data_IF_890505751808
#
_entry.id   IF_890505751808
#
_cell.length_a   1.000
_cell.length_b   1.000
_cell.length_c   1.000
_cell.angle_alpha   90.00
_cell.angle_beta   90.00
_cell.angle_gamma   90.00
#
_symmetry.space_group_name_H-M   'P 1'
#
loop_
_entity.id
_entity.type
_entity.pdbx_description
1 polymer ?
#
# COMPACT_ATOMS: atom_id res chain seq x y z
N UNK A 1 33.90 7.68 -15.48
CA UNK A 1 32.89 8.70 -15.07
C UNK A 1 32.11 8.87 -16.25
N UNK A 2 30.74 8.27 -15.36
CA UNK A 2 29.38 8.56 -16.58
C UNK A 2 28.64 9.68 -16.41
N UNK A 3 28.73 10.85 -17.42
CA UNK A 3 28.51 11.97 -17.57
C UNK A 3 26.72 12.12 -17.30
N UNK A 4 26.02 13.42 -16.66
CA UNK A 4 25.28 13.67 -16.26
C UNK A 4 24.35 13.01 -16.97
N UNK A 5 24.18 13.39 -18.30
CA UNK A 5 22.99 13.02 -19.41
C UNK A 5 23.33 11.60 -19.76
N UNK A 6 24.34 10.78 -19.46
CA UNK A 6 24.06 9.64 -19.33
C UNK A 6 23.29 8.46 -18.36
N UNK A 7 23.71 9.03 -16.87
CA UNK A 7 23.06 8.82 -15.92
C UNK A 7 21.25 8.85 -15.73
N UNK A 8 21.36 9.72 -16.42
CA UNK A 8 19.48 10.09 -17.10
C UNK A 8 18.89 8.96 -17.50
N UNK A 9 19.53 8.88 -19.34
CA UNK A 9 19.15 8.47 -20.08
C UNK A 9 19.43 6.88 -19.25
N UNK A 10 20.22 6.38 -18.59
CA UNK A 10 20.34 4.61 -18.18
C UNK A 10 19.39 4.39 -17.19
N UNK A 11 19.21 5.67 -16.76
CA UNK A 11 17.51 5.50 -15.12
C UNK A 11 16.37 5.74 -16.33
N UNK A 12 16.15 6.66 -17.10
CA UNK A 12 15.08 6.28 -17.57
C UNK A 12 14.94 4.86 -18.74
N UNK A 13 16.08 4.26 -19.17
CA UNK A 13 15.97 3.08 -19.39
C UNK A 13 15.49 1.68 -18.78
N UNK A 14 16.43 2.01 -17.45
CA UNK A 14 15.73 0.70 -16.29
C UNK A 14 14.42 1.00 -15.76
N UNK A 15 13.96 2.26 -15.67
CA UNK A 15 12.46 2.72 -15.51
C UNK A 15 11.62 1.63 -16.39
N UNK A 16 12.13 2.22 -17.70
CA UNK A 16 11.37 2.08 -19.28
C UNK A 16 11.13 0.00 -19.22
N UNK A 17 12.49 -0.41 -18.85
CA UNK A 17 12.51 -1.91 -18.69
C UNK A 17 11.63 -2.81 -17.38
N UNK A 18 12.14 -1.86 -16.86
CA UNK A 18 10.74 -2.21 -15.69
C UNK A 18 9.45 -2.44 -15.44
N UNK A 19 8.97 -0.91 -16.37
CA UNK A 19 7.57 -0.82 -16.63
C UNK A 19 7.52 -1.66 -17.38
N UNK A 20 8.33 -2.40 -18.64
CA UNK A 20 7.72 -3.81 -19.76
C UNK A 20 8.05 -4.87 -19.09
N UNK A 21 8.46 -5.14 -18.14
CA UNK A 21 8.72 -6.71 -17.55
C UNK A 21 7.11 -7.25 -17.09
N UNK A 22 6.66 -7.92 -17.46
CA UNK A 22 5.13 -8.02 -16.46
C UNK A 22 5.79 -8.85 -15.02
N UNK A 23 5.99 -8.43 -14.45
CA UNK A 23 6.04 -8.97 -13.11
C UNK A 23 4.21 -8.96 -12.58
N UNK A 24 3.93 -10.13 -12.39
CA UNK A 24 2.80 -10.46 -11.93
C UNK A 24 1.72 -9.24 -10.77
N UNK A 25 1.74 -8.37 -11.32
CA UNK A 25 1.31 -7.24 -10.09
C UNK A 25 -0.60 -7.67 -9.67
N UNK A 26 -0.86 -8.69 -9.40
CA UNK A 26 -1.78 -9.58 -8.64
C UNK A 26 -2.38 -8.13 -8.10
N UNK A 27 -3.21 -7.57 -7.58
CA UNK A 27 -3.95 -6.84 -6.79
C UNK A 27 -4.02 -8.28 -5.48
N UNK A 28 -3.57 -7.86 -4.53
CA UNK A 28 -3.42 -8.71 -3.17
C UNK A 28 -5.02 -9.05 -2.99
N UNK A 29 -5.84 -9.50 -2.88
CA UNK A 29 -6.91 -10.18 -2.06
C UNK A 29 -7.04 -11.30 -1.21
N UNK A 30 -8.05 -11.26 -0.85
CA UNK A 30 -7.84 -12.55 0.12
C UNK A 30 -8.02 -13.76 -0.66
N UNK A 31 -7.25 -15.21 -0.29
CA UNK A 31 -7.72 -16.06 -0.81
C UNK A 31 -8.60 -16.84 -0.98
N UNK A 32 -9.23 -17.42 -2.04
CA UNK A 32 -10.44 -18.51 -1.78
C UNK A 32 -10.09 -19.34 -0.85
N UNK A 33 -9.06 -19.69 -0.20
CA UNK A 33 -9.41 -20.84 0.94
C UNK A 33 -10.00 -19.98 2.03
N UNK A 34 -9.47 -19.07 2.42
CA UNK A 34 -9.78 -17.81 3.25
C UNK A 34 -11.39 -17.45 2.63
N UNK A 35 -11.47 -17.46 1.94
CA UNK A 35 -13.05 -16.62 1.95
C UNK A 35 -14.22 -17.84 1.85
N UNK A 36 -13.76 -19.41 1.83
CA UNK A 36 -14.58 -20.07 2.09
C UNK A 36 -14.89 -20.43 3.87
N UNK A 37 -13.31 -20.60 4.02
CA UNK A 37 -13.42 -20.50 5.43
C UNK A 37 -14.41 -19.07 6.33
N UNK A 38 -14.18 -18.26 5.70
CA UNK A 38 -15.00 -16.84 6.01
C UNK A 38 -16.54 -17.22 5.80
N UNK A 39 -16.72 -17.76 5.10
CA UNK A 39 -18.85 -17.68 4.12
C UNK A 39 -18.91 -18.95 5.38
N UNK A 40 -18.15 -19.98 5.89
CA UNK A 40 -18.54 -21.19 6.17
C UNK A 40 -18.79 -20.99 8.11
N UNK A 41 -18.25 -20.24 8.26
CA UNK A 41 -17.86 -19.71 10.09
C UNK A 41 -19.12 -18.49 10.74
N UNK A 42 -19.93 -19.02 11.09
CA UNK A 42 -20.82 -17.65 11.58
C UNK A 42 -20.97 -17.33 13.31
N UNK A 43 -20.91 -16.22 12.88
CA UNK A 43 -20.91 -15.74 14.46
C UNK A 43 -19.64 -14.82 15.04
N UNK A 44 -19.15 -14.40 16.45
CA UNK A 44 -18.00 -13.63 16.57
C UNK A 44 -16.94 -15.11 16.62
N UNK A 45 -15.77 -14.85 15.20
CA UNK A 45 -14.64 -15.26 15.37
C UNK A 45 -13.30 -14.42 15.96
N UNK A 46 -13.01 -13.96 16.64
CA UNK A 46 -11.96 -12.81 16.80
C UNK A 46 -10.72 -13.57 16.39
N UNK A 47 -9.97 -14.54 16.47
CA UNK A 47 -8.93 -14.96 16.44
C UNK A 47 -9.22 -15.04 15.00
N UNK A 48 -9.29 -16.36 14.28
CA UNK A 48 -9.72 -16.13 12.50
C UNK A 48 -9.54 -15.00 11.98
N UNK A 49 -10.12 -13.91 12.34
CA UNK A 49 -10.13 -12.36 11.58
C UNK A 49 -9.09 -11.34 12.10
N UNK A 50 -8.91 -11.77 13.09
CA UNK A 50 -6.95 -11.23 13.75
C UNK A 50 -6.26 -11.57 12.89
N UNK A 51 -5.83 -13.04 12.30
CA UNK A 51 -4.90 -13.59 12.00
C UNK A 51 -4.95 -13.19 9.88
N UNK A 52 -6.32 -13.09 9.69
CA UNK A 52 -6.57 -12.71 8.35
C UNK A 52 -6.06 -11.70 8.08
N UNK A 53 -6.35 -10.66 8.73
CA UNK A 53 -5.98 -9.04 9.04
C UNK A 53 -4.21 -9.00 9.37
N UNK A 54 -3.84 -10.06 9.90
CA UNK A 54 -2.19 -9.47 9.74
C UNK A 54 -1.26 -10.34 8.64
N UNK A 55 -2.27 -10.94 8.06
CA UNK A 55 -1.62 -12.17 7.14
C UNK A 55 -2.48 -10.86 5.72
N UNK A 56 -2.89 -10.45 5.48
CA UNK A 56 -3.61 -9.32 4.65
C UNK A 56 -2.54 -8.58 3.89
N UNK A 57 -2.20 -8.15 5.59
CA UNK A 57 -1.29 -6.95 5.59
C UNK A 57 -0.16 -6.92 5.46
N UNK A 58 0.56 -8.31 5.91
CA UNK A 58 1.72 -8.58 5.19
C UNK A 58 1.99 -9.61 3.89
N UNK A 59 0.87 -9.73 3.37
CA UNK A 59 0.92 -10.31 1.99
C UNK A 59 0.58 -9.19 1.15
N UNK A 60 0.06 -8.13 1.42
CA UNK A 60 -0.07 -7.06 0.51
C UNK A 60 0.90 -6.09 -0.08
N UNK A 61 1.01 -6.59 -1.00
CA UNK A 61 2.77 -5.96 -1.49
C UNK A 61 2.47 -4.69 -1.95
N UNK A 62 0.81 -3.50 -2.49
CA UNK A 62 0.71 -2.47 -2.19
C UNK A 62 1.11 -2.13 -1.25
N UNK A 63 0.37 -2.37 0.27
CA UNK A 63 0.86 -1.62 1.86
C UNK A 63 2.28 -1.55 1.84
N UNK A 64 3.27 -3.00 1.43
CA UNK A 64 4.36 -3.28 1.76
C UNK A 64 5.67 -2.11 0.94
N UNK A 65 5.18 -2.14 -0.37
CA UNK A 65 5.66 -0.69 -1.65
C UNK A 65 5.48 0.33 -0.64
N UNK A 66 4.13 0.65 -0.43
CA UNK A 66 3.63 2.03 0.47
C UNK A 66 4.65 2.44 1.93
N UNK A 67 5.04 1.30 2.21
CA UNK A 67 5.18 1.09 3.43
C UNK A 67 7.08 1.51 3.10
N UNK A 68 7.32 0.92 2.24
CA UNK A 68 9.03 0.94 1.69
C UNK A 68 9.31 2.31 1.46
N UNK A 69 7.99 3.19 0.40
CA UNK A 69 8.66 4.26 0.54
C UNK A 69 8.38 5.49 1.25
N UNK A 70 7.34 5.00 2.44
CA UNK A 70 7.28 5.97 3.63
C UNK A 70 8.50 5.64 4.14
N UNK A 71 9.47 4.49 4.16
CA UNK A 71 10.17 4.55 4.90
C UNK A 71 11.70 5.39 4.55
N UNK A 72 11.67 5.15 3.49
CA UNK A 72 13.15 5.98 2.56
C UNK A 72 13.73 6.80 2.88
N UNK A 73 12.79 7.64 3.32
CA UNK A 73 13.15 8.92 3.75
C UNK A 73 12.82 9.56 5.41
N UNK A 74 12.11 8.96 6.01
CA UNK A 74 11.94 9.27 7.23
C UNK A 74 12.85 8.72 7.98
N UNK A 75 14.09 9.84 8.54
CA UNK A 75 14.76 9.28 9.85
C UNK A 75 14.48 9.25 11.04
N UNK A 76 13.50 9.78 11.76
CA UNK A 76 12.69 10.06 12.67
C UNK A 76 12.04 9.16 12.80
N UNK A 77 12.36 7.88 13.69
CA UNK A 77 11.11 6.83 13.99
C UNK A 77 9.94 7.28 14.84
N UNK A 78 9.75 8.80 15.38
CA UNK A 78 8.06 9.61 15.82
C UNK A 78 7.87 9.90 14.32
N UNK A 79 7.74 10.13 13.21
CA UNK A 79 7.75 10.67 11.83
C UNK A 79 6.76 9.60 11.58
N UNK A 80 7.88 8.27 11.59
CA UNK A 80 7.45 7.16 10.67
C UNK A 80 6.02 6.61 11.40
N UNK A 81 5.63 6.38 13.02
CA UNK A 81 5.02 5.97 13.48
C UNK A 81 3.75 7.03 13.48
N UNK A 82 3.75 8.32 13.41
CA UNK A 82 2.59 8.59 13.14
C UNK A 82 1.87 8.96 11.87
N UNK A 83 3.33 8.85 10.68
CA UNK A 83 2.14 8.45 9.30
C UNK A 83 1.86 7.30 9.30
N UNK A 84 2.36 5.81 10.12
CA UNK A 84 1.29 5.01 9.83
C UNK A 84 0.27 4.73 10.50
N UNK A 85 0.48 5.67 11.60
CA UNK A 85 -1.25 5.41 12.41
C UNK A 85 -1.77 6.40 11.76
N UNK A 86 -1.36 7.59 10.89
CA UNK A 86 -2.70 8.95 10.19
C UNK A 86 -3.57 7.35 8.80
N UNK A 87 -2.18 6.72 8.36
CA UNK A 87 -2.90 5.67 7.50
C UNK A 87 -3.59 4.86 8.08
N UNK A 88 -3.64 3.91 9.16
CA UNK A 88 -4.40 3.33 9.84
C UNK A 88 -5.36 3.56 10.24
N UNK A 89 -5.35 5.02 11.14
CA UNK A 89 -6.67 5.93 10.90
C UNK A 89 -7.69 6.23 9.83
N UNK A 90 -7.07 6.20 8.73
CA UNK A 90 -7.86 6.73 7.43
C UNK A 90 -8.52 5.18 6.59
N UNK A 91 -7.48 4.51 7.07
CA UNK A 91 -7.81 2.68 6.71
C UNK A 91 -8.98 2.34 7.20
N UNK A 92 -8.75 2.38 9.09
CA UNK A 92 -9.87 1.76 9.56
C UNK A 92 -11.52 2.43 9.66
N UNK A 93 -11.24 3.77 9.35
CA UNK A 93 -12.39 4.42 9.16
C UNK A 93 -12.84 4.26 8.08
N UNK A 94 -12.67 4.35 6.77
CA UNK A 94 -13.37 3.78 5.45
C UNK A 94 -13.52 2.66 5.30
N UNK A 95 -12.88 1.68 5.89
CA UNK A 95 -13.13 -0.41 6.47
C UNK A 95 -14.39 -0.26 6.99
N UNK A 96 -14.84 0.32 8.03
CA UNK A 96 -15.60 -0.37 9.02
C UNK A 96 -17.23 0.78 7.99
N UNK A 97 -16.87 2.45 7.36
CA UNK A 97 -18.05 2.88 7.44
C UNK A 97 -18.51 2.53 6.07
N UNK A 98 -17.55 1.73 4.84
CA UNK A 98 -18.17 1.25 3.73
C UNK A 98 -18.81 0.00 3.99
N UNK A 99 -17.99 -1.12 4.79
CA UNK A 99 -19.08 -2.39 5.11
C UNK A 99 -20.89 -2.51 5.76
N UNK A 100 -19.97 -1.50 6.86
CA UNK A 100 -21.36 -0.94 7.71
C UNK A 100 -22.58 0.08 6.60
N UNK A 101 -22.42 0.70 5.51
CA UNK A 101 -23.06 1.35 5.62
C UNK A 101 -23.34 0.66 3.73
N UNK A 102 -22.83 -0.49 3.29
CA UNK A 102 -22.86 -1.30 2.63
C UNK A 102 -22.31 -0.36 0.73
N UNK A 103 -21.46 0.26 1.44
CA UNK A 103 -21.26 1.40 0.05
C UNK A 103 -20.22 0.29 -1.03
N UNK A 104 -20.40 0.50 -2.42
CA UNK A 104 -20.29 -0.25 -3.07
C UNK A 104 -19.17 0.65 -4.17
N UNK A 105 -17.67 0.74 -4.27
CA UNK A 105 -16.95 1.15 -4.82
C UNK A 105 -16.36 0.20 -6.08
N UNK A 106 -16.52 0.57 -7.20
CA UNK A 106 -15.27 -0.14 -8.20
C UNK A 106 -14.25 -0.40 -7.97
N UNK A 107 -13.99 -1.75 -7.10
CA UNK A 107 -12.65 -2.16 -6.64
C UNK A 107 -11.42 -1.66 -8.11
N UNK A 108 -11.57 -2.04 -9.51
CA UNK A 108 -10.12 -1.23 -10.11
C UNK A 108 -10.32 0.21 -10.39
N UNK A 109 -10.77 0.84 -9.52
CA UNK A 109 -10.97 2.39 -9.67
C UNK A 109 -9.84 2.69 -8.57
N UNK A 110 -10.42 2.27 -6.88
CA UNK A 110 -9.70 2.30 -5.84
C UNK A 110 -8.08 1.57 -5.75
N UNK A 111 -8.26 0.27 -6.83
CA UNK A 111 -6.49 -0.35 -6.85
C UNK A 111 -5.92 0.84 -7.71
N UNK A 112 -6.23 1.53 -8.81
CA UNK A 112 -6.07 2.19 -9.27
C UNK A 112 -4.99 3.51 -8.46
N UNK A 113 -6.12 4.11 -7.69
CA UNK A 113 -5.81 4.98 -6.82
C UNK A 113 -4.87 4.75 -5.76
N UNK A 114 -4.83 3.52 -5.45
CA UNK A 114 -3.84 2.89 -4.46
C UNK A 114 -2.22 2.83 -5.08
N UNK A 115 -2.78 2.05 -6.12
CA UNK A 115 -1.29 2.56 -7.07
C UNK A 115 -0.66 4.05 -7.69
N UNK A 116 -1.65 4.98 -7.37
CA UNK A 116 -1.15 6.13 -7.43
C UNK A 116 -0.65 6.53 -6.67
N UNK A 117 -1.01 6.23 -5.18
CA UNK A 117 -0.73 6.63 -4.01
C UNK A 117 0.82 5.72 -4.03
N UNK A 118 1.92 5.12 -4.29
CA UNK A 118 3.11 4.52 -4.81
C UNK A 118 3.38 5.28 -5.38
N UNK A 119 2.95 5.69 -6.03
CA UNK A 119 3.69 6.70 -7.69
C UNK A 119 3.95 7.71 -6.63
N UNK A 120 3.07 8.68 -6.25
CA UNK A 120 3.20 9.80 -5.17
C UNK A 120 4.26 9.76 -4.26
N UNK A 121 3.91 8.36 -3.66
CA UNK A 121 5.13 8.84 -2.60
C UNK A 121 6.59 8.57 -3.23
N UNK A 122 6.54 8.01 -4.15
CA UNK A 122 8.37 7.68 -4.81
C UNK A 122 8.36 9.10 -5.45
N UNK A 123 7.82 9.73 -6.23
CA UNK A 123 7.65 11.22 -6.75
C UNK A 123 8.45 12.49 -5.21
N UNK A 124 7.59 12.03 -3.81
CA UNK A 124 7.52 12.90 -3.09
C UNK A 124 8.84 13.13 -2.72
N UNK A 125 9.40 11.35 -2.27
CA UNK A 125 11.11 11.02 -2.09
C UNK A 125 11.93 11.44 -3.04
N UNK A 126 11.68 11.91 -4.11
CA UNK A 126 12.59 12.50 -5.38
C UNK A 126 13.28 14.24 -5.14
N UNK A 127 12.01 14.67 -4.21
CA UNK A 127 11.99 15.76 -4.20
C UNK A 127 10.84 16.31 -5.67
N UNK A 128 9.97 15.55 -6.05
CA UNK A 128 9.64 15.50 -7.31
C UNK A 128 8.77 16.84 -7.36
N UNK A 129 7.66 16.98 -6.59
CA UNK A 129 7.00 18.25 -6.16
C UNK A 129 7.58 19.30 -6.10
N UNK A 130 8.53 19.50 -5.24
CA UNK A 130 9.20 20.83 -5.09
C UNK A 130 10.04 21.41 -6.34
N UNK A 131 10.60 20.68 -7.34
CA UNK A 131 11.27 20.36 -8.29
C UNK A 131 10.38 21.07 -9.50
N UNK A 132 9.06 20.57 -9.66
CA UNK A 132 8.26 20.63 -10.81
C UNK A 132 7.26 22.08 -10.14
N UNK A 133 6.35 21.78 -9.16
CA UNK A 133 5.49 22.89 -9.15
C UNK A 133 6.44 23.59 -7.96
N UNK A 134 7.54 23.58 -7.21
CA UNK A 134 7.76 24.66 -6.28
C UNK A 134 7.24 24.79 -4.81
N UNK A 135 6.49 23.56 -4.19
CA UNK A 135 5.61 23.58 -3.27
C UNK A 135 6.07 22.49 -2.95
N UNK A 136 5.63 21.71 -1.81
CA UNK A 136 5.59 20.41 -1.33
C UNK A 136 4.43 19.97 -0.03
N UNK A 137 3.04 19.14 -1.13
CA UNK A 137 2.62 19.10 -0.31
C UNK A 137 2.02 18.01 1.27
N UNK A 138 1.60 18.62 2.16
CA UNK A 138 1.48 17.77 3.64
C UNK A 138 1.41 16.46 3.39
N UNK A 139 2.58 15.82 3.88
CA UNK A 139 2.93 14.03 3.94
C UNK A 139 1.38 13.61 4.86
N UNK A 140 1.46 14.42 5.84
CA UNK A 140 0.58 14.08 6.71
C UNK A 140 -0.83 13.59 6.03
N UNK A 141 -1.47 14.90 5.58
CA UNK A 141 -3.04 14.54 5.19
C UNK A 141 -2.87 13.92 3.72
N UNK A 142 -2.07 13.53 3.57
CA UNK A 142 -1.42 12.65 1.91
C UNK A 142 -1.64 11.10 2.47
N UNK A 143 -1.11 11.16 3.76
CA UNK A 143 -0.86 9.74 3.82
C UNK A 143 -2.41 9.13 4.91
N UNK A 144 -3.17 10.10 5.42
CA UNK A 144 -4.14 9.87 5.96
C UNK A 144 -5.28 9.88 4.33
N UNK A 145 -5.07 10.47 3.23
CA UNK A 145 -5.86 10.60 2.36
C UNK A 145 -5.46 9.18 1.63
N UNK A 146 -4.78 8.14 1.45
CA UNK A 146 -4.28 6.81 1.17
C UNK A 146 -4.67 5.82 1.32
N UNK A 147 -4.54 6.08 2.91
CA UNK A 147 -5.28 5.67 4.13
C UNK A 147 -7.11 5.07 4.03
N UNK A 148 -7.46 6.17 3.37
CA UNK A 148 -9.07 6.35 3.41
C UNK A 148 -9.42 5.72 2.09
N UNK A 149 -8.49 5.55 1.17
CA UNK A 149 -8.81 4.69 -0.30
C UNK A 149 -8.32 3.60 -0.29
N UNK A 150 -7.25 3.24 0.55
CA UNK A 150 -7.11 1.66 0.79
C UNK A 150 -8.15 0.75 1.80
N UNK A 151 -8.75 1.65 2.59
CA UNK A 151 -9.52 1.01 3.59
C UNK A 151 -11.01 0.97 2.84
N UNK A 152 -11.35 1.78 1.24
CA UNK A 152 -12.56 1.24 0.63
C UNK A 152 -12.16 -0.03 0.24
N UNK A 153 -10.51 0.26 -0.31
CA UNK A 153 -10.33 -0.77 -1.71
C UNK A 153 -10.74 -2.02 -1.03
N UNK A 154 -10.57 -2.18 0.39
CA UNK A 154 -10.80 -3.50 1.39
C UNK A 154 -12.15 -3.99 1.85
N UNK A 155 -12.80 -3.17 1.43
CA UNK A 155 -14.17 -3.14 2.05
C UNK A 155 -14.98 -3.41 0.96
N UNK A 156 -14.57 -2.85 0.00
CA UNK A 156 -14.85 -3.62 -1.26
C UNK A 156 -15.30 -4.69 -1.81
N UNK A 157 -13.81 -5.55 -1.61
CA UNK A 157 -13.73 -7.22 -1.27
C UNK A 157 -13.96 -7.84 -0.55
N UNK A 158 -14.44 -7.45 0.84
CA UNK A 158 -14.92 -8.09 1.93
C UNK A 158 -16.41 -8.08 1.46
N UNK A 159 -16.94 -7.13 0.88
CA UNK A 159 -18.54 -7.26 0.72
C UNK A 159 -18.79 -8.19 -0.39
N UNK A 160 -17.59 -8.09 -1.59
CA UNK A 160 -17.93 -9.23 -2.17
C UNK A 160 -18.25 -10.88 -2.08
N UNK A 161 -17.38 -10.62 -1.10
CA UNK A 161 -17.22 -12.42 -0.34
C UNK A 161 -18.33 -12.61 0.74
N UNK A 162 -20.11 -11.87 0.56
CA UNK A 162 -21.42 -12.09 1.37
C UNK A 162 -20.87 -12.53 2.57
N UNK A 163 -20.14 -11.70 3.67
CA UNK A 163 -19.64 -12.25 4.94
C UNK A 163 -21.18 -12.41 5.68
N UNK A 164 -21.44 -13.37 6.68
CA UNK A 164 -22.29 -13.84 7.52
C UNK A 164 -22.87 -12.64 8.92
N UNK A 165 -23.72 -11.97 8.72
CA UNK A 165 -24.40 -10.78 9.72
C UNK A 165 -24.41 -10.56 10.76
N UNK A 166 -24.19 -12.06 11.11
CA UNK A 166 -23.85 -12.19 12.69
C UNK A 166 -22.40 -12.25 12.93
N UNK A 167 -22.18 -11.12 14.08
CA UNK A 167 -20.28 -11.02 14.74
C UNK A 167 -19.90 -10.34 13.66
N UNK A 168 -20.69 -9.84 12.73
CA UNK A 168 -19.79 -8.85 11.45
C UNK A 168 -19.06 -7.60 12.08
N UNK A 169 -19.70 -7.27 12.98
CA UNK A 169 -18.44 -6.15 13.48
C UNK A 169 -17.52 -6.37 14.41
N UNK A 170 -18.03 -6.95 14.89
CA UNK A 170 -17.08 -7.32 16.02
C UNK A 170 -15.62 -8.19 15.85
N UNK A 171 -16.25 -8.84 14.37
CA UNK A 171 -14.72 -9.54 13.45
C UNK A 171 -13.87 -8.81 12.44
N UNK A 172 -14.84 -7.83 11.76
CA UNK A 172 -14.30 -6.04 11.51
C UNK A 172 -13.03 -5.27 12.29
N UNK A 173 -13.64 -5.39 13.40
CA UNK A 173 -12.80 -5.11 14.62
C UNK A 173 -11.47 -5.64 14.65
N UNK A 174 -11.55 -7.05 14.78
CA UNK A 174 -10.56 -7.98 15.11
C UNK A 174 -9.50 -8.02 14.20
N UNK A 175 -10.33 -7.98 12.67
CA UNK A 175 -9.71 -7.73 11.37
C UNK A 175 -8.60 -6.79 11.39
N UNK A 176 -9.16 -5.74 12.05
CA UNK A 176 -8.70 -4.27 11.90
C UNK A 176 -6.91 -4.25 13.06
N UNK A 177 -7.06 -5.20 13.78
CA UNK A 177 -6.52 -5.37 14.95
C UNK A 177 -5.36 -5.95 14.37
N UNK A 178 -5.87 -6.98 13.77
CA UNK A 178 -5.09 -7.91 12.74
C UNK A 178 -4.02 -7.47 11.77
N UNK A 179 -4.65 -6.21 10.87
CA UNK A 179 -3.75 -5.42 10.28
C UNK A 179 -2.63 -4.45 10.79
N UNK A 180 -3.37 -3.88 12.04
CA UNK A 180 -2.23 -3.20 12.95
C UNK A 180 -1.06 -3.95 13.27
N UNK A 181 -1.19 -5.08 13.82
CA UNK A 181 -0.78 -6.10 14.10
C UNK A 181 0.50 -6.77 13.16
N UNK A 182 -0.10 -6.58 11.81
CA UNK A 182 0.98 -6.83 10.54
C UNK A 182 1.64 -5.86 9.97
N UNK A 183 1.52 -4.81 10.59
CA UNK A 183 1.56 -3.23 9.88
C UNK A 183 2.94 -3.29 10.93
N UNK A 184 2.76 -2.79 11.79
CA UNK A 184 3.69 -2.88 12.87
C UNK A 184 4.45 -4.06 12.91
N UNK A 185 4.66 -5.23 12.66
CA UNK A 185 5.24 -6.56 12.18
C UNK A 185 6.38 -6.14 11.44
N UNK A 186 5.69 -6.24 9.76
CA UNK A 186 6.21 -5.84 8.73
C UNK A 186 6.98 -4.10 9.01
N UNK A 187 6.80 -3.26 9.55
CA UNK A 187 7.28 -1.73 9.60
C UNK A 187 9.00 -2.02 10.50
N UNK A 188 8.57 -3.08 11.61
CA UNK A 188 9.83 -3.16 12.16
C UNK A 188 10.70 -4.23 11.66
N UNK A 189 10.18 -4.79 10.73
CA UNK A 189 11.62 -5.48 10.02
C UNK A 189 11.94 -4.94 8.93
N UNK A 190 11.08 -3.95 8.16
CA UNK A 190 11.29 -3.06 7.08
C UNK A 190 13.00 -2.36 7.48
N UNK A 191 12.19 -1.19 8.82
CA UNK A 191 12.77 -0.55 9.52
C UNK A 191 14.34 -1.08 9.57
N UNK A 192 14.17 -2.21 10.44
CA UNK A 192 15.75 -2.89 10.17
C UNK A 192 16.24 -2.93 9.59
N UNK A 193 16.21 -3.19 8.31
CA UNK A 193 16.63 -3.64 6.79
C UNK A 193 16.93 -2.10 6.54
N UNK A 194 15.89 -1.29 6.37
CA UNK A 194 16.54 0.21 6.25
C UNK A 194 17.31 0.67 6.70
N UNK A 195 17.98 0.60 7.86
CA UNK A 195 18.80 1.31 8.86
C UNK A 195 19.96 0.32 9.17
N UNK A 196 20.04 -0.61 8.61
CA UNK A 196 21.19 -1.16 8.71
C UNK A 196 22.00 -1.07 7.11
N UNK A 197 20.92 -0.72 6.53
CA UNK A 197 21.15 -0.38 4.65
C UNK A 197 21.89 1.03 4.60
N UNK A 198 21.51 2.06 5.49
CA UNK A 198 21.93 3.47 5.25
C UNK A 198 23.31 3.60 6.01
N UNK A 199 24.12 2.54 6.69
CA UNK A 199 25.32 2.48 7.42
C UNK A 199 26.07 2.44 6.35
N UNK A 200 25.86 2.06 4.89
CA UNK A 200 26.25 1.88 3.55
C UNK A 200 26.24 2.85 2.78
N UNK A 201 27.48 3.29 1.78
CA UNK A 201 27.63 4.90 0.68
C UNK A 201 26.99 4.15 -0.04
N UNK A 202 26.38 3.12 -0.58
CA UNK A 202 25.66 2.44 -1.29
C UNK A 202 23.90 3.11 -0.88
N UNK A 203 23.66 3.25 -0.28
CA UNK A 203 22.17 3.73 0.12
C UNK A 203 21.64 4.93 -0.57
N UNK A 204 22.40 6.18 -0.31
CA UNK A 204 22.41 7.30 -1.43
C UNK A 204 22.38 7.59 -3.08
N UNK A 205 22.90 6.57 -3.21
CA UNK A 205 23.09 5.61 -4.72
C UNK A 205 22.03 5.09 -5.13
N UNK A 206 21.29 4.16 -4.16
CA UNK A 206 20.44 3.17 -5.05
C UNK A 206 18.99 3.78 -4.57
N UNK A 207 18.76 4.68 -3.37
CA UNK A 207 17.77 5.53 -2.84
C UNK A 207 16.98 6.07 -3.91
N UNK A 208 17.21 6.58 -5.02
CA UNK A 208 17.15 7.29 -6.61
C UNK A 208 16.31 6.27 -7.59
N UNK A 209 17.14 4.79 -7.26
CA UNK A 209 17.18 3.91 -8.20
C UNK A 209 15.81 3.10 -7.60
N UNK A 210 15.45 3.10 -6.52
CA UNK A 210 14.72 2.17 -5.59
C UNK A 210 13.01 3.18 -5.90
N UNK A 211 13.74 4.52 -5.78
CA UNK A 211 12.21 5.51 -5.65
C UNK A 211 11.92 5.06 -7.07
N UNK A 212 12.89 5.35 -8.38
CA UNK A 212 12.40 5.15 -9.71
C UNK A 212 11.39 3.69 -9.89
N UNK A 213 12.09 2.65 -8.88
CA UNK A 213 11.10 1.55 -9.35
C UNK A 213 10.02 1.41 -8.60
N UNK A 214 10.07 2.15 -7.51
CA UNK A 214 8.60 2.00 -6.94
C UNK A 214 7.45 2.73 -7.75
N UNK A 215 7.89 4.27 -8.41
CA UNK A 215 7.02 4.42 -9.00
C UNK A 215 6.35 3.75 -10.53
N UNK A 216 7.56 2.80 -10.98
CA UNK A 216 7.52 2.07 -12.13
C UNK A 216 6.10 1.31 -11.44
N UNK A 217 6.27 0.45 -10.41
CA UNK A 217 5.76 -0.55 -10.04
C UNK A 217 4.42 0.29 -9.71
N UNK A 218 3.94 1.32 -9.06
CA UNK A 218 2.69 2.04 -9.21
C UNK A 218 2.51 2.28 -10.22
N UNK A 219 3.08 2.82 -11.59
CA UNK A 219 2.49 3.08 -12.07
C UNK A 219 2.26 1.64 -13.52
N UNK A 220 2.62 0.46 -13.38
CA UNK A 220 2.23 -0.73 -13.60
C UNK A 220 1.31 -1.14 -13.36
N UNK A 221 1.12 -1.40 -11.83
CA UNK A 221 -0.26 -1.74 -10.89
C UNK A 221 -1.57 -0.34 -11.91
N UNK A 222 -1.58 1.19 -11.83
CA UNK A 222 -2.34 1.81 -12.25
C UNK A 222 -3.19 1.27 -13.31
N UNK A 223 -1.72 0.96 -14.66
CA UNK A 223 -2.16 0.62 -16.24
C UNK A 223 -3.11 -1.27 -15.89
N UNK A 224 -2.52 -2.01 -15.03
CA UNK A 224 -3.24 -2.84 -14.91
C UNK A 224 -4.41 -3.18 -14.71
N UNK A 225 -4.94 -2.57 -13.35
CA UNK A 225 -6.34 -2.26 -12.99
C UNK A 225 -7.09 -1.25 -13.43
N UNK A 226 -6.80 0.13 -14.58
CA UNK A 226 -6.99 0.93 -14.95
C UNK A 226 -7.52 -0.20 -16.95
N UNK A 227 -6.71 -1.20 -17.43
CA UNK A 227 -7.25 -2.09 -18.55
C UNK A 227 -8.02 -3.19 -17.61
N UNK A 228 -8.24 -3.63 -16.65
CA UNK A 228 -9.16 -4.38 -15.63
C UNK A 228 -10.39 -3.67 -16.55
N UNK A 229 -10.32 -2.79 -15.84
CA UNK A 229 -12.25 -1.85 -15.81
C UNK A 229 -12.54 -1.55 -16.97
N UNK A 230 -11.88 -1.69 -18.06
CA UNK A 230 -12.17 -1.39 -19.32
C UNK A 230 -12.51 -2.50 -20.00
N UNK A 231 -12.16 -3.47 -19.45
CA UNK A 231 -12.31 -4.63 -20.39
C UNK A 231 -13.41 -5.80 -19.41
N UNK A 232 -13.93 -5.48 -18.01
CA UNK A 232 -14.90 -5.83 -17.51
C UNK A 232 -16.26 -5.41 -17.96
#
# INVERSE_FOLDING_TARGET
MFNYSQRYGLISLIALISILLPVGAFAHGVDETTRAFLQSNTGVQIIPFLYIGAKHMVTGYDHLLFLVGVLFFLYKSRDVLLYVSMFTLGHSLTLLFGVINDIQVNAYLIDAIIGLSVVYKGFDNLGGFKKTIGFTPNPKTAVLIFGLFHGFGLATKLQEFQLPSDGLIANLIAFNVGVELGQFSALAFILLLINYWRKHNSFNRFATNTNCLLMSAGFMLIGFQLTGYFIS
#
